data_IF_194384990851
#
_entry.id   IF_194384990851
#
_cell.length_a   1.000
_cell.length_b   1.000
_cell.length_c   1.000
_cell.angle_alpha   90.00
_cell.angle_beta   90.00
_cell.angle_gamma   90.00
#
_symmetry.space_group_name_H-M   'P 1'
#
loop_
_entity.id
_entity.type
_entity.pdbx_description
1 polymer ?
#
# COMPACT_ATOMS: atom_id res chain seq x y z
N UNK A 1 6.04 2.63 -22.43
CA UNK A 1 4.88 1.75 -23.74
C UNK A 1 3.62 0.98 -22.84
N UNK A 2 4.37 0.14 -21.95
CA UNK A 2 3.53 -0.53 -20.97
C UNK A 2 2.70 -0.05 -19.53
N UNK A 3 2.71 1.20 -19.00
CA UNK A 3 2.79 1.74 -17.71
C UNK A 3 1.06 1.77 -17.55
N UNK A 4 0.36 1.81 -18.90
CA UNK A 4 -0.77 1.50 -19.04
C UNK A 4 -1.67 0.28 -18.88
N UNK A 5 -0.47 -0.76 -18.80
CA UNK A 5 -1.29 -1.78 -18.91
C UNK A 5 -1.95 -2.23 -17.16
N UNK A 6 -3.09 -2.57 -16.97
CA UNK A 6 -3.34 -3.56 -15.87
C UNK A 6 -2.32 -4.37 -15.27
N UNK A 7 -2.93 -4.80 -13.65
CA UNK A 7 -1.59 -5.70 -13.06
C UNK A 7 -1.50 -6.95 -13.33
N UNK A 8 -2.70 -7.39 -13.54
CA UNK A 8 -3.17 -8.66 -14.71
C UNK A 8 -2.26 -9.05 -15.86
N UNK A 9 -2.54 -7.53 -16.59
CA UNK A 9 -2.25 -7.87 -18.27
C UNK A 9 -0.22 -8.21 -17.72
N UNK A 10 0.84 -7.05 -16.99
CA UNK A 10 2.18 -7.08 -16.38
C UNK A 10 1.90 -8.13 -15.89
N UNK A 11 1.66 -9.18 -15.33
CA UNK A 11 1.83 -10.79 -14.50
C UNK A 11 1.76 -11.25 -16.05
N UNK A 12 0.89 -10.94 -16.89
CA UNK A 12 0.89 -11.75 -18.75
C UNK A 12 2.08 -11.86 -18.89
N UNK A 13 2.42 -10.40 -19.18
CA UNK A 13 3.69 -10.08 -19.88
C UNK A 13 5.19 -10.76 -19.27
N UNK A 14 5.22 -10.73 -18.15
CA UNK A 14 6.02 -10.75 -16.97
C UNK A 14 6.64 -12.55 -17.31
N UNK A 15 5.82 -13.47 -18.40
CA UNK A 15 5.86 -14.85 -18.34
C UNK A 15 6.09 -15.10 -20.02
N UNK A 16 6.16 -13.83 -20.64
CA UNK A 16 5.83 -14.48 -21.77
C UNK A 16 7.72 -14.08 -22.80
N UNK A 17 8.25 -13.44 -22.52
CA UNK A 17 9.76 -13.24 -22.50
C UNK A 17 10.59 -12.83 -21.45
N UNK A 18 11.90 -12.84 -21.59
CA UNK A 18 12.84 -12.08 -20.62
C UNK A 18 12.71 -11.04 -20.67
N UNK A 19 12.59 -9.95 -21.99
CA UNK A 19 12.60 -8.36 -21.36
C UNK A 19 11.60 -8.38 -20.59
N UNK A 20 10.56 -8.71 -21.06
CA UNK A 20 8.64 -8.39 -20.23
C UNK A 20 9.32 -8.74 -18.63
N UNK A 21 9.74 -10.03 -18.62
CA UNK A 21 10.26 -10.18 -17.13
C UNK A 21 11.39 -8.77 -16.41
N UNK A 22 12.12 -8.55 -17.55
CA UNK A 22 12.91 -7.43 -16.52
C UNK A 22 12.20 -6.27 -16.71
N UNK A 23 11.84 -6.16 -17.48
CA UNK A 23 10.67 -4.84 -17.72
C UNK A 23 9.60 -4.83 -16.28
N UNK A 24 8.59 -5.63 -16.98
CA UNK A 24 8.02 -5.45 -15.51
C UNK A 24 8.44 -5.50 -13.69
N UNK A 25 9.57 -6.45 -13.99
CA UNK A 25 10.33 -6.79 -12.37
C UNK A 25 10.55 -4.81 -11.97
N UNK A 26 11.46 -4.24 -13.04
CA UNK A 26 11.58 -2.90 -12.47
C UNK A 26 10.50 -1.87 -12.80
N UNK A 27 9.20 -2.19 -12.87
CA UNK A 27 8.15 -1.29 -12.95
C UNK A 27 7.76 -2.20 -11.45
N UNK A 28 7.90 -2.81 -11.25
CA UNK A 28 7.31 -3.56 -9.80
C UNK A 28 7.86 -3.01 -8.56
N UNK A 29 8.97 -2.71 -8.65
CA UNK A 29 10.12 -2.08 -7.50
C UNK A 29 9.82 -0.46 -7.44
N UNK A 30 9.19 -0.14 -8.74
CA UNK A 30 9.13 1.33 -8.61
C UNK A 30 7.46 1.66 -8.59
N UNK A 31 6.70 1.39 -8.90
CA UNK A 31 5.41 2.08 -8.87
C UNK A 31 4.33 1.23 -8.13
N UNK A 32 4.95 0.01 -7.21
CA UNK A 32 4.19 -1.10 -6.20
C UNK A 32 5.22 -0.99 -5.09
N UNK A 33 5.49 0.49 -4.72
CA UNK A 33 5.97 0.37 -3.28
C UNK A 33 5.13 1.23 -2.48
N UNK A 34 4.63 0.32 -1.33
CA UNK A 34 3.37 0.30 -0.34
C UNK A 34 3.42 1.79 0.66
N UNK A 35 5.19 2.26 0.74
CA UNK A 35 5.79 3.29 1.27
C UNK A 35 5.25 4.47 0.58
N UNK A 36 5.38 4.75 -0.66
CA UNK A 36 4.71 5.64 -1.86
C UNK A 36 3.23 6.05 -1.35
N UNK A 37 2.48 4.90 -1.34
CA UNK A 37 0.94 5.04 -0.59
C UNK A 37 0.62 5.36 0.28
N UNK A 38 1.51 5.65 1.23
CA UNK A 38 1.73 5.50 3.14
C UNK A 38 2.27 7.12 3.55
N UNK A 39 2.64 7.53 2.46
CA UNK A 39 3.52 8.95 2.94
C UNK A 39 3.08 9.92 3.07
N UNK A 40 1.07 10.11 2.28
CA UNK A 40 0.33 10.96 2.86
C UNK A 40 -0.18 11.08 4.04
N UNK A 41 -0.07 9.72 4.41
CA UNK A 41 -0.59 9.66 6.16
C UNK A 41 0.66 9.59 7.30
N UNK A 42 1.43 9.31 6.76
CA UNK A 42 2.38 8.98 8.13
C UNK A 42 3.80 9.47 7.66
N UNK A 43 4.57 10.37 8.17
CA UNK A 43 5.81 10.58 8.54
C UNK A 43 6.71 8.98 8.07
N UNK A 44 8.09 9.21 7.27
CA UNK A 44 8.69 7.82 7.08
C UNK A 44 9.31 7.07 8.33
N UNK A 45 9.71 7.82 9.42
CA UNK A 45 9.77 6.84 10.64
C UNK A 45 8.39 6.35 11.17
N UNK A 46 7.42 6.67 10.70
CA UNK A 46 5.90 6.28 11.08
C UNK A 46 5.27 5.27 10.23
N UNK A 47 5.94 4.74 9.02
CA UNK A 47 5.64 3.92 7.79
C UNK A 47 6.34 2.67 8.41
N UNK A 48 7.31 2.64 8.74
CA UNK A 48 7.78 1.00 9.47
C UNK A 48 7.16 1.25 10.42
N UNK A 49 6.46 1.72 11.85
CA UNK A 49 6.01 1.45 12.66
C UNK A 49 4.78 1.34 12.32
N UNK A 50 4.25 1.23 11.22
CA UNK A 50 2.71 0.78 10.80
C UNK A 50 3.29 -0.32 10.26
N UNK A 51 3.90 -0.47 9.21
CA UNK A 51 4.39 -2.07 8.58
C UNK A 51 4.32 -3.40 9.98
N UNK A 52 4.82 -2.75 10.64
CA UNK A 52 5.40 -3.89 11.78
C UNK A 52 4.02 -3.81 12.82
N UNK A 53 3.33 -2.92 12.68
CA UNK A 53 1.58 -2.98 13.08
C UNK A 53 1.17 -3.76 12.36
N UNK A 54 0.95 -3.50 11.33
CA UNK A 54 0.25 -4.55 10.35
C UNK A 54 0.36 -5.77 10.33
N UNK A 55 2.05 -6.17 10.42
CA UNK A 55 2.51 -7.51 10.58
C UNK A 55 2.05 -8.26 12.02
N UNK A 56 1.78 -7.04 12.69
CA UNK A 56 1.73 -8.25 14.51
C UNK A 56 -0.07 -8.15 14.37
N UNK A 57 -0.63 -7.15 13.97
CA UNK A 57 -1.99 -7.34 14.14
C UNK A 57 -2.96 -8.01 13.30
N UNK A 58 -2.23 -8.27 11.94
CA UNK A 58 -3.17 -8.53 10.59
C UNK A 58 -3.94 -7.19 10.06
N UNK A 59 -3.52 -5.88 10.48
CA UNK A 59 -3.82 -4.97 9.43
C UNK A 59 -4.09 -4.55 8.38
N UNK A 60 -5.19 -4.41 7.81
CA UNK A 60 -4.77 -4.85 5.87
C UNK A 60 -5.06 -3.02 5.52
N UNK A 61 -4.68 -2.39 4.58
CA UNK A 61 -5.19 -1.04 4.14
C UNK A 61 -6.49 -1.86 3.26
N UNK A 62 -7.25 -0.94 2.75
CA UNK A 62 -8.13 -1.02 1.61
C UNK A 62 -8.73 0.04 1.56
N UNK A 63 -9.98 -0.13 0.58
CA UNK A 63 -10.79 1.45 -0.07
C UNK A 63 -10.03 1.74 -1.05
N UNK A 64 -9.62 3.22 -1.23
CA UNK A 64 -9.60 3.92 -2.15
C UNK A 64 -8.27 4.00 -2.21
N UNK A 65 -7.41 3.83 -1.20
CA UNK A 65 -6.20 3.49 -1.43
C UNK A 65 -5.34 2.48 -1.94
N UNK A 66 -5.93 1.23 -1.65
CA UNK A 66 -5.91 0.08 -2.35
C UNK A 66 -6.47 -0.13 -3.75
N UNK A 67 -7.27 0.94 -4.63
CA UNK A 67 -7.81 0.97 -5.49
C UNK A 67 -6.27 1.81 -6.11
N UNK A 68 -6.09 2.88 -5.56
CA UNK A 68 -5.07 3.94 -6.22
C UNK A 68 -3.45 3.04 -6.58
N UNK A 69 -3.09 2.24 -5.39
CA UNK A 69 -2.07 0.97 -5.54
C UNK A 69 -2.17 -0.08 -6.72
N UNK A 70 -3.30 -0.57 -7.09
CA UNK A 70 -3.14 -1.17 -8.08
C UNK A 70 -3.43 -0.75 -9.24
N UNK A 71 -4.13 0.52 -9.47
CA UNK A 71 -4.33 1.01 -10.65
C UNK A 71 -2.76 1.95 -11.25
N UNK A 72 -2.50 2.13 -10.19
CA UNK A 72 -1.34 3.51 -10.32
C UNK A 72 -1.75 4.84 -10.50
N UNK A 73 -3.37 5.40 -10.32
CA UNK A 73 -3.85 6.48 -10.67
C UNK A 73 -3.69 7.40 -9.57
N UNK A 74 -3.25 8.83 -9.39
CA UNK A 74 -2.92 9.59 -8.23
C UNK A 74 -4.11 10.52 -8.34
N UNK A 75 -5.04 10.32 -7.29
CA UNK A 75 -5.77 11.38 -6.50
C UNK A 75 -6.24 11.32 -5.47
N UNK A 76 -6.22 12.25 -4.39
CA UNK A 76 -6.87 12.64 -3.15
C UNK A 76 -7.56 11.59 -2.37
N UNK A 77 -7.35 11.14 -1.87
CA UNK A 77 -8.08 10.08 -0.79
C UNK A 77 -8.04 10.16 0.52
N UNK A 78 -8.94 9.45 1.55
CA UNK A 78 -8.74 9.10 2.68
C UNK A 78 -8.03 7.76 2.60
N UNK A 79 -7.91 7.23 4.10
CA UNK A 79 -6.71 5.72 3.77
C UNK A 79 -8.09 4.87 4.97
N UNK A 80 -8.45 3.62 3.97
CA UNK A 80 -9.13 2.80 4.92
C UNK A 80 -8.34 1.59 5.54
N UNK A 81 -8.46 1.39 6.98
CA UNK A 81 -7.63 0.39 7.66
C UNK A 81 -8.74 -0.59 8.32
N UNK A 82 -8.59 -1.97 8.23
CA UNK A 82 -9.47 -3.04 8.46
C UNK A 82 -8.80 -3.92 9.18
N UNK A 83 -8.94 -3.88 10.19
CA UNK A 83 -8.70 -4.81 11.37
C UNK A 83 -9.40 -5.51 12.18
N UNK A 84 -8.67 -6.61 13.07
CA UNK A 84 -9.31 -8.09 13.74
C UNK A 84 -9.76 -7.49 14.60
N UNK A 85 -10.87 -7.85 15.45
CA UNK A 85 -11.63 -6.62 16.61
C UNK A 85 -10.65 -6.75 17.53
N UNK A 86 -10.30 -8.10 18.26
CA UNK A 86 -9.26 -7.98 19.34
C UNK A 86 -8.03 -7.24 19.30
N UNK A 87 -7.88 -6.71 18.04
CA UNK A 87 -6.41 -5.75 17.97
C UNK A 87 -6.69 -4.42 17.78
N UNK A 88 -7.76 -4.14 17.65
CA UNK A 88 -8.28 -2.69 17.31
C UNK A 88 -7.78 -2.19 18.42
N UNK A 89 -7.90 -2.04 19.55
CA UNK A 89 -7.39 -1.02 20.99
C UNK A 89 -5.61 -1.02 20.59
N UNK A 90 -5.22 -2.27 19.96
CA UNK A 90 -3.58 -1.40 19.99
C UNK A 90 -3.28 -0.73 18.82
N UNK A 91 -4.29 -0.64 17.81
CA UNK A 91 -3.82 0.42 16.45
C UNK A 91 -4.69 1.20 16.60
N UNK A 92 -5.91 1.08 17.56
CA UNK A 92 -6.49 2.83 17.83
C UNK A 92 -5.43 3.21 18.78
N UNK A 93 -4.90 2.57 19.73
CA UNK A 93 -3.44 3.38 20.63
C UNK A 93 -2.06 3.92 20.01
N UNK A 94 -1.70 3.10 18.81
CA UNK A 94 -0.86 4.14 18.04
C UNK A 94 -1.21 5.00 17.23
N UNK A 95 -2.02 5.10 16.23
CA UNK A 95 -3.07 6.08 15.58
C UNK A 95 -2.99 7.52 16.51
N UNK A 96 -3.55 6.97 17.97
CA UNK A 96 -3.16 8.12 18.88
C UNK A 96 -2.06 8.83 19.08
N UNK A 97 -0.80 8.12 19.47
CA UNK A 97 0.37 8.38 19.39
C UNK A 97 0.83 8.89 18.67
N UNK A 98 0.51 9.04 17.58
CA UNK A 98 1.27 9.81 16.12
C UNK A 98 0.41 11.22 15.98
N UNK A 99 -0.53 10.85 16.71
CA UNK A 99 -1.83 12.24 16.56
C UNK A 99 -2.56 12.67 15.94
N UNK A 100 -3.19 10.92 15.70
CA UNK A 100 -4.76 10.91 15.23
C UNK A 100 -5.38 11.00 16.86
N UNK A 101 -6.63 11.36 16.47
CA UNK A 101 -7.92 12.04 17.28
C UNK A 101 -9.34 11.32 16.60
N UNK A 102 -10.06 10.61 17.72
CA UNK A 102 -11.25 10.37 17.19
C UNK A 102 -12.17 11.34 17.05
N UNK A 103 -12.99 11.52 16.29
CA UNK A 103 -13.99 12.63 16.07
C UNK A 103 -15.48 11.58 16.32
#
# INVERSE_FOLDING_TARGET
IFAHLDVSTLFSLKRTCKAGRVYVDHLHKRAFTVKLALRPFFKESEVKCFQCLQAATGLIIGGSIALKFFTRQCYHSDMDVYCYLPRCDVVAMWLQSIGYVFQ
#
